data_IF_789558513498
#
_entry.id   IF_789558513498
#
_cell.length_a   1.000
_cell.length_b   1.000
_cell.length_c   1.000
_cell.angle_alpha   90.00
_cell.angle_beta   90.00
_cell.angle_gamma   90.00
#
_symmetry.space_group_name_H-M   'P 1'
#
loop_
_entity.id
_entity.type
_entity.pdbx_description
1 polymer ?
#
# COMPACT_ATOMS: atom_id res chain seq x y z
N UNK A 1 -29.36 -40.51 13.60
CA UNK A 1 -28.90 -39.85 12.39
C UNK A 1 -28.78 -38.49 12.95
N UNK A 2 -27.87 -37.56 13.31
CA UNK A 2 -27.95 -35.91 12.88
C UNK A 2 -26.80 -35.50 11.64
N UNK A 3 -27.94 -35.24 10.55
CA UNK A 3 -27.57 -34.50 9.27
C UNK A 3 -26.68 -33.15 10.43
N UNK A 4 -25.30 -32.95 10.58
CA UNK A 4 -24.50 -31.76 10.34
C UNK A 4 -24.93 -31.17 9.40
N UNK A 5 -25.36 -30.12 9.40
CA UNK A 5 -25.37 -28.58 8.51
C UNK A 5 -24.28 -28.48 8.76
N UNK A 6 -23.37 -28.57 7.45
CA UNK A 6 -22.32 -27.57 7.39
C UNK A 6 -22.57 -26.36 6.52
N UNK A 7 -22.69 -25.88 7.35
CA UNK A 7 -22.56 -24.30 7.23
C UNK A 7 -21.99 -24.03 5.79
N UNK A 8 -23.25 -23.69 5.04
CA UNK A 8 -23.18 -23.79 3.58
C UNK A 8 -22.07 -22.23 3.39
N UNK A 9 -20.85 -22.56 2.67
CA UNK A 9 -19.87 -21.43 2.78
C UNK A 9 -20.18 -20.88 1.39
N UNK A 10 -20.88 -19.19 1.46
CA UNK A 10 -20.94 -18.55 0.10
C UNK A 10 -19.83 -17.79 -0.10
N UNK A 11 -19.33 -17.57 -1.24
CA UNK A 11 -18.17 -16.32 -1.64
C UNK A 11 -18.51 -15.18 -1.26
N UNK A 12 -17.14 -14.48 -0.28
CA UNK A 12 -17.35 -13.62 0.29
C UNK A 12 -17.31 -12.17 0.00
N UNK A 13 -18.22 -11.40 0.16
CA UNK A 13 -18.47 -10.13 0.05
C UNK A 13 -17.24 -9.09 -0.19
N UNK A 14 -16.93 -8.32 -1.10
CA UNK A 14 -15.95 -7.58 -1.35
C UNK A 14 -15.90 -6.75 -0.51
N UNK A 15 -16.47 -6.13 0.42
CA UNK A 15 -16.13 -5.15 1.75
C UNK A 15 -15.19 -5.71 3.00
N UNK A 16 -16.07 -7.05 3.08
CA UNK A 16 -15.44 -7.93 4.13
C UNK A 16 -14.28 -8.17 3.39
N UNK A 17 -13.89 -8.82 2.90
CA UNK A 17 -11.86 -8.94 2.20
C UNK A 17 -11.24 -7.98 2.15
N UNK A 18 -11.86 -6.67 1.78
CA UNK A 18 -11.08 -5.26 1.92
C UNK A 18 -10.81 -4.98 3.39
N UNK A 19 -11.96 -5.33 4.06
CA UNK A 19 -11.64 -5.23 5.63
C UNK A 19 -10.78 -5.97 6.23
N UNK A 20 -10.59 -7.37 6.07
CA UNK A 20 -9.51 -8.15 6.27
C UNK A 20 -8.21 -7.93 5.98
N UNK A 21 -8.16 -7.32 4.67
CA UNK A 21 -6.95 -7.22 3.50
C UNK A 21 -6.00 -5.95 4.61
N UNK A 22 -7.01 -4.73 4.76
CA UNK A 22 -6.66 -3.66 5.56
C UNK A 22 -6.21 -4.01 7.07
N UNK A 23 -6.85 -4.77 7.88
CA UNK A 23 -6.44 -5.00 8.86
C UNK A 23 -5.14 -6.00 9.05
N UNK A 24 -4.80 -6.62 7.77
CA UNK A 24 -3.59 -7.57 8.10
C UNK A 24 -2.58 -6.47 7.11
N UNK A 25 -2.98 -5.56 6.00
CA UNK A 25 -1.78 -4.50 5.80
C UNK A 25 -1.35 -3.40 6.84
N UNK A 26 -2.55 -3.03 7.61
CA UNK A 26 -2.04 -2.36 9.08
C UNK A 26 -0.96 -2.83 10.15
N UNK A 27 -1.70 -4.30 10.14
CA UNK A 27 -0.71 -5.18 11.17
C UNK A 27 0.63 -5.35 10.53
N UNK A 28 1.09 -5.66 9.54
CA UNK A 28 2.12 -5.90 8.92
C UNK A 28 2.81 -5.01 8.82
N UNK A 29 2.51 -3.68 8.11
CA UNK A 29 2.91 -2.72 7.90
C UNK A 29 3.71 -1.78 9.50
N UNK A 30 2.44 -1.93 10.72
CA UNK A 30 3.20 -1.33 11.43
C UNK A 30 4.64 -2.00 12.10
N UNK A 31 4.10 -3.40 11.64
CA UNK A 31 5.86 -4.24 12.49
C UNK A 31 7.23 -4.02 11.32
N UNK A 32 6.33 -3.78 10.12
CA UNK A 32 7.23 -3.60 9.24
C UNK A 32 8.41 -1.81 9.86
N UNK A 33 7.73 -1.09 9.86
CA UNK A 33 7.82 0.24 10.17
C UNK A 33 8.42 0.10 11.72
N UNK A 34 7.94 -0.56 12.73
CA UNK A 34 8.74 -0.75 14.05
C UNK A 34 10.14 -1.43 13.73
N UNK A 35 10.38 -2.37 12.77
CA UNK A 35 11.75 -3.03 12.52
C UNK A 35 12.68 -2.12 11.85
N UNK A 36 12.52 -1.63 10.65
CA UNK A 36 13.09 -0.65 9.63
C UNK A 36 13.01 0.58 10.64
N UNK A 37 12.75 1.24 11.84
CA UNK A 37 12.65 2.40 12.33
C UNK A 37 13.83 3.25 11.91
N UNK A 38 14.98 2.98 12.67
CA UNK A 38 16.13 3.72 11.97
C UNK A 38 16.54 4.05 11.18
N UNK A 39 16.37 2.94 9.72
CA UNK A 39 16.66 3.62 8.73
C UNK A 39 15.61 4.76 8.30
N UNK A 40 14.67 4.54 8.27
CA UNK A 40 13.62 5.23 7.69
C UNK A 40 13.36 7.25 9.09
N UNK A 41 14.29 6.76 9.94
CA UNK A 41 14.36 8.25 10.34
C UNK A 41 15.47 8.40 9.77
N UNK A 42 17.14 7.76 9.62
CA UNK A 42 17.94 8.42 8.65
C UNK A 42 17.55 8.93 7.47
N UNK A 43 17.11 8.13 6.77
CA UNK A 43 16.43 8.64 5.49
C UNK A 43 15.48 9.46 5.43
N UNK A 44 14.78 9.96 6.54
CA UNK A 44 13.92 10.92 6.10
C UNK A 44 14.76 12.32 6.43
N UNK A 45 16.29 12.12 7.60
CA UNK A 45 17.07 13.22 7.54
C UNK A 45 17.98 13.39 6.33
N UNK A 46 18.27 12.23 5.36
CA UNK A 46 18.58 12.70 4.41
C UNK A 46 17.95 13.27 3.49
N UNK A 47 16.96 12.89 2.88
CA UNK A 47 15.84 13.58 2.03
C UNK A 47 15.83 15.17 2.51
N UNK A 48 15.35 14.87 4.11
CA UNK A 48 15.23 16.70 4.06
C UNK A 48 16.82 17.67 3.85
N UNK A 49 17.55 17.04 4.22
CA UNK A 49 18.97 17.71 3.96
C UNK A 49 18.63 18.16 2.53
N UNK A 50 18.90 17.09 1.27
CA UNK A 50 19.28 17.21 0.37
C UNK A 50 17.82 18.05 -0.29
N UNK A 51 16.55 17.88 -0.04
CA UNK A 51 15.56 18.54 -0.22
C UNK A 51 15.99 19.95 -0.14
N UNK A 52 16.42 20.59 1.25
CA UNK A 52 16.68 22.02 1.47
C UNK A 52 17.95 22.99 0.33
N UNK A 53 19.35 22.00 0.61
CA UNK A 53 20.06 22.22 -0.67
C UNK A 53 19.44 22.49 -1.68
N UNK A 54 18.46 21.67 -2.42
CA UNK A 54 18.07 21.99 -4.01
C UNK A 54 17.04 23.30 -3.95
N UNK A 55 16.65 23.57 -2.66
CA UNK A 55 15.57 24.48 -2.59
C UNK A 55 16.19 25.71 -2.81
N UNK A 56 17.29 25.99 -1.93
CA UNK A 56 19.08 27.11 -1.97
C UNK A 56 19.24 27.47 -3.34
N UNK A 57 19.54 25.75 -3.99
CA UNK A 57 20.16 26.51 -5.50
C UNK A 57 19.31 26.70 -6.16
N UNK A 58 17.52 25.98 -6.32
CA UNK A 58 16.65 26.53 -7.35
C UNK A 58 16.48 28.37 -6.75
N UNK A 59 16.35 28.29 -5.66
CA UNK A 59 16.32 29.95 -5.28
C UNK A 59 17.39 31.00 -6.21
N UNK A 60 18.45 30.60 -5.66
CA UNK A 60 19.87 30.93 -6.47
C UNK A 60 19.61 31.21 -8.06
N UNK A 61 19.73 30.20 -8.21
CA UNK A 61 19.33 30.25 -10.30
C UNK A 61 18.07 31.34 -10.29
N UNK A 62 16.93 31.09 -9.76
CA UNK A 62 15.64 32.10 -10.31
C UNK A 62 16.39 33.72 -10.14
N UNK A 63 16.83 34.07 -8.95
CA UNK A 63 17.23 34.71 -8.58
C UNK A 63 18.34 35.62 -9.85
N UNK A 64 19.25 34.89 -9.96
CA UNK A 64 20.11 35.30 -10.96
C UNK A 64 19.27 34.94 -12.37
N UNK A 65 18.70 34.53 -13.27
CA UNK A 65 17.50 34.49 -14.26
C UNK A 65 16.89 35.54 -14.09
N UNK A 66 16.19 36.21 -12.72
CA UNK A 66 15.20 37.42 -13.17
C UNK A 66 16.50 38.95 -13.22
N UNK A 67 17.47 38.74 -12.31
CA UNK A 67 18.46 39.83 -12.40
C UNK A 67 18.85 39.84 -13.82
N UNK A 68 19.08 38.99 -14.58
CA UNK A 68 19.26 39.55 -16.09
C UNK A 68 18.89 38.74 -17.46
N UNK A 69 17.49 39.23 -16.99
CA UNK A 69 16.16 39.60 -17.55
C UNK A 69 16.16 38.10 -19.03
N UNK A 70 16.76 37.10 -18.22
CA UNK A 70 16.43 36.12 -19.40
C UNK A 70 15.21 35.19 -19.58
N UNK A 71 15.13 34.87 -20.88
CA UNK A 71 13.49 34.12 -20.99
C UNK A 71 13.44 33.13 -20.14
N UNK A 72 11.91 32.66 -20.12
CA UNK A 72 11.57 31.70 -19.72
C UNK A 72 12.05 30.46 -20.28
N UNK A 73 12.49 30.19 -21.42
CA UNK A 73 13.03 28.59 -22.12
C UNK A 73 14.56 28.71 -21.73
N UNK A 74 14.99 29.77 -21.59
CA UNK A 74 16.90 29.92 -21.59
C UNK A 74 16.93 29.53 -19.91
N UNK A 75 15.92 29.53 -19.00
CA UNK A 75 15.91 29.67 -17.65
C UNK A 75 15.51 27.89 -17.23
N UNK A 76 14.51 27.50 -18.20
CA UNK A 76 14.15 26.18 -18.27
C UNK A 76 15.00 25.24 -18.67
N UNK A 77 15.91 25.48 -19.23
CA UNK A 77 16.89 24.91 -19.81
C UNK A 77 18.20 24.40 -19.02
N UNK A 78 18.64 25.58 -18.71
CA UNK A 78 19.64 25.92 -17.49
C UNK A 78 19.92 25.36 -15.80
N UNK A 79 18.35 25.34 -15.85
CA UNK A 79 17.65 24.65 -14.43
C UNK A 79 18.24 22.99 -14.59
N UNK A 80 17.53 22.66 -15.80
CA UNK A 80 17.76 21.35 -16.13
C UNK A 80 18.81 20.85 -16.71
N UNK A 81 20.04 21.85 -16.68
CA UNK A 81 21.30 21.31 -17.00
C UNK A 81 22.25 21.57 -15.97
N UNK A 82 21.65 22.26 -15.12
CA UNK A 82 23.05 22.71 -14.01
C UNK A 82 23.36 21.18 -13.19
N UNK A 83 24.97 21.14 -13.02
CA UNK A 83 24.95 19.29 -12.45
C UNK A 83 24.88 19.92 -10.95
N UNK A 84 24.64 21.19 -10.32
CA UNK A 84 24.84 21.48 -8.88
C UNK A 84 23.34 21.26 -8.77
N UNK A 85 22.15 21.43 -9.27
CA UNK A 85 20.81 21.32 -9.35
C UNK A 85 20.54 19.81 -9.15
N UNK A 86 21.15 18.97 -10.71
CA UNK A 86 21.20 17.48 -10.74
C UNK A 86 21.68 16.79 -9.48
N UNK A 87 23.03 17.29 -9.09
CA UNK A 87 23.44 16.30 -7.86
C UNK A 87 22.51 16.60 -6.48
N UNK A 88 21.98 17.60 -6.66
CA UNK A 88 20.85 17.69 -5.27
C UNK A 88 19.67 17.18 -5.68
N UNK A 89 19.39 17.03 -6.34
CA UNK A 89 17.78 16.23 -7.01
C UNK A 89 18.16 14.37 -6.67
N UNK A 90 19.44 14.08 -7.23
CA UNK A 90 19.64 12.83 -7.28
C UNK A 90 20.06 12.40 -6.05
N UNK A 91 20.69 13.48 -4.64
CA UNK A 91 20.76 12.81 -3.08
C UNK A 91 18.84 12.72 -2.40
N UNK A 92 18.36 13.79 -3.23
CA UNK A 92 16.67 13.61 -2.95
C UNK A 92 16.16 12.46 -3.05
N UNK A 93 16.55 11.87 -4.88
CA UNK A 93 15.78 10.80 -4.96
C UNK A 93 16.60 9.30 -4.08
N UNK A 94 17.92 9.58 -3.72
CA UNK A 94 18.73 8.62 -3.28
C UNK A 94 18.20 8.90 -1.41
N UNK A 95 17.97 9.77 -0.78
CA UNK A 95 17.42 9.46 0.58
C UNK A 95 15.63 8.94 0.50
N UNK A 96 15.24 9.38 -0.37
CA UNK A 96 13.71 8.23 -0.86
C UNK A 96 13.94 7.34 -0.90
N UNK A 97 14.93 6.36 -1.40
CA UNK A 97 15.56 5.30 -1.84
C UNK A 97 15.45 4.39 -0.91
N UNK A 98 16.59 4.90 -0.03
CA UNK A 98 17.31 4.75 1.72
C UNK A 98 16.31 4.26 1.95
N UNK A 99 15.40 5.52 2.46
CA UNK A 99 14.02 5.23 3.45
C UNK A 99 12.89 4.36 2.64
N UNK A 100 12.47 4.68 1.56
CA UNK A 100 11.56 3.41 1.01
C UNK A 100 11.84 1.65 0.53
N UNK A 101 13.39 1.70 0.02
CA UNK A 101 13.49 0.51 0.03
C UNK A 101 13.64 -0.95 1.18
N UNK A 102 14.59 -0.39 2.41
CA UNK A 102 14.34 -1.55 3.10
C UNK A 102 12.86 -1.83 4.05
N UNK A 103 11.98 -1.07 4.10
CA UNK A 103 10.58 -1.05 4.14
C UNK A 103 9.77 -1.93 3.28
N UNK A 104 9.89 -1.20 2.05
CA UNK A 104 9.04 -2.73 1.13
C UNK A 104 10.03 -3.78 1.03
N UNK A 105 10.79 -4.05 0.94
CA UNK A 105 12.16 -5.40 1.46
C UNK A 105 11.05 -5.93 2.34
N UNK A 106 10.95 -5.83 3.55
CA UNK A 106 11.25 -6.12 4.81
C UNK A 106 9.08 -6.04 4.72
N UNK A 107 8.84 -5.34 4.45
CA UNK A 107 7.24 -5.86 4.01
C UNK A 107 6.92 -6.60 3.42
N UNK A 108 7.86 -7.24 2.17
CA UNK A 108 7.32 -8.15 1.19
C UNK A 108 7.80 -9.26 1.58
N UNK A 109 8.84 -9.51 2.76
CA UNK A 109 9.19 -10.41 3.09
C UNK A 109 8.30 -10.93 4.24
N UNK A 110 7.82 -10.12 5.29
CA UNK A 110 6.70 -10.29 6.30
C UNK A 110 5.39 -10.63 5.36
N UNK A 111 5.47 -10.29 4.94
CA UNK A 111 3.52 -10.42 4.07
C UNK A 111 3.59 -12.10 3.38
N UNK A 112 4.80 -12.14 2.37
CA UNK A 112 4.70 -13.52 2.00
C UNK A 112 4.89 -14.44 3.33
N UNK A 113 5.68 -14.83 4.41
CA UNK A 113 5.69 -15.34 5.26
C UNK A 113 4.35 -15.74 6.29
N UNK A 114 3.39 -14.37 6.54
CA UNK A 114 2.28 -13.79 7.64
C UNK A 114 1.50 -14.90 6.46
N UNK A 115 0.75 -13.78 5.20
CA UNK A 115 0.12 -14.83 4.06
C UNK A 115 -0.19 -16.22 3.77
N UNK A 116 0.92 -16.69 3.58
CA UNK A 116 1.52 -17.71 3.31
C UNK A 116 1.24 -19.00 4.41
N UNK A 117 2.57 -18.92 5.38
CA UNK A 117 1.68 -18.91 6.64
C UNK A 117 0.11 -19.27 7.14
N UNK A 118 -0.24 -18.50 7.22
CA UNK A 118 -1.24 -18.81 7.73
C UNK A 118 -2.71 -19.06 6.84
N UNK A 119 -2.37 -19.26 5.60
CA UNK A 119 -3.42 -19.98 4.77
C UNK A 119 -3.40 -21.00 4.66
N UNK A 120 -1.98 -21.84 5.11
CA UNK A 120 -2.12 -22.68 5.32
C UNK A 120 -1.66 -23.35 6.71
N UNK A 121 -1.83 -22.87 7.30
CA UNK A 121 -2.31 -23.24 8.85
C UNK A 121 -4.00 -23.67 9.04
N UNK A 122 -4.60 -24.22 10.29
CA UNK A 122 -5.83 -24.18 10.52
C UNK A 122 -6.69 -23.48 10.35
N UNK A 123 -6.48 -22.23 10.30
CA UNK A 123 -6.86 -21.06 9.97
C UNK A 123 -7.40 -20.74 8.88
N UNK A 124 -6.76 -21.17 7.44
CA UNK A 124 -7.42 -21.60 6.49
C UNK A 124 -7.55 -19.88 5.59
N UNK A 125 -6.68 -18.93 6.22
CA UNK A 125 -6.66 -17.46 6.33
C UNK A 125 -5.88 -16.42 7.33
N UNK A 126 -5.36 -15.13 6.77
CA UNK A 126 -4.98 -14.57 7.73
C UNK A 126 -5.99 -13.85 9.11
N UNK A 127 -5.01 -13.57 10.30
CA UNK A 127 -5.65 -13.25 11.08
C UNK A 127 -6.91 -12.11 10.76
N UNK A 128 -6.86 -10.97 10.09
CA UNK A 128 -7.69 -9.88 9.34
C UNK A 128 -8.85 -11.13 9.05
N UNK A 129 -8.26 -11.94 7.73
CA UNK A 129 -9.64 -12.96 7.18
C UNK A 129 -10.25 -13.47 8.76
N UNK A 130 -9.36 -14.43 9.27
CA UNK A 130 -10.13 -14.93 10.81
C UNK A 130 -10.68 -14.47 11.15
N UNK A 131 -10.30 -13.00 11.84
CA UNK A 131 -11.70 -12.01 12.34
C UNK A 131 -13.06 -12.01 12.04
N UNK A 132 -12.75 -11.87 10.73
CA UNK A 132 -14.16 -11.43 9.56
C UNK A 132 -15.22 -13.16 9.36
N UNK A 133 -14.81 -14.19 9.73
CA UNK A 133 -15.34 -15.31 9.65
C UNK A 133 -14.91 -15.28 8.02
N UNK A 134 -13.14 -15.26 7.22
CA UNK A 134 -13.21 -15.66 5.99
C UNK A 134 -12.20 -16.54 6.11
N UNK A 135 -12.32 -17.94 4.78
CA UNK A 135 -11.51 -18.60 4.84
C UNK A 135 -11.20 -18.80 3.21
N UNK A 136 -9.92 -19.17 3.23
CA UNK A 136 -9.24 -19.75 1.54
C UNK A 136 -9.47 -20.87 1.19
N UNK A 137 -9.88 -21.26 0.30
CA UNK A 137 -10.16 -22.56 -0.05
C UNK A 137 -9.57 -22.93 -1.87
N UNK A 138 -9.43 -24.16 -2.55
CA UNK A 138 -9.18 -24.50 -3.17
C UNK A 138 -10.09 -24.22 -4.33
N UNK A 139 -10.60 -23.38 -5.58
CA UNK A 139 -11.91 -22.86 -6.43
C UNK A 139 -12.53 -24.23 -6.66
N UNK A 140 -12.03 -25.59 -6.90
CA UNK A 140 -12.29 -26.78 -7.18
C UNK A 140 -13.49 -28.03 -6.66
N UNK A 141 -12.86 -27.78 -5.18
CA UNK A 141 -13.30 -28.96 -3.88
C UNK A 141 -13.24 -28.45 -2.97
N UNK A 142 -13.26 -27.37 -2.72
CA UNK A 142 -13.23 -26.65 -1.36
C UNK A 142 -12.20 -26.96 -0.08
N UNK A 143 -11.10 -27.74 -0.69
CA UNK A 143 -10.50 -28.50 0.39
C UNK A 143 -8.97 -27.32 0.36
N UNK A 144 -8.76 -27.29 1.46
CA UNK A 144 -7.08 -26.45 1.38
C UNK A 144 -6.26 -25.99 0.63
N UNK A 145 -5.80 -24.83 0.40
CA UNK A 145 -5.05 -24.64 -0.97
C UNK A 145 -3.30 -25.41 -0.80
N UNK A 146 -3.35 -25.84 -1.59
CA UNK A 146 -1.55 -26.36 -1.84
C UNK A 146 -0.64 -25.14 -1.50
N UNK A 147 0.89 -25.35 -1.30
CA UNK A 147 1.75 -24.10 -1.13
C UNK A 147 1.95 -23.66 -2.21
N UNK A 148 1.98 -24.37 -3.40
CA UNK A 148 2.26 -23.67 -4.35
C UNK A 148 0.64 -22.51 -4.75
N UNK A 149 -0.36 -23.28 -4.70
CA UNK A 149 -1.76 -22.45 -4.76
C UNK A 149 -1.36 -20.87 -3.79
N UNK A 150 -1.00 -21.11 -2.65
CA UNK A 150 -0.63 -20.17 -1.17
C UNK A 150 0.04 -18.64 -1.96
N UNK A 151 1.59 -19.68 -2.47
CA UNK A 151 2.27 -18.58 -2.94
C UNK A 151 2.27 -17.63 -4.30
N UNK A 152 1.93 -18.76 -5.24
CA UNK A 152 0.96 -18.42 -6.69
C UNK A 152 0.04 -16.70 -6.22
N UNK A 153 -0.98 -17.28 -5.44
CA UNK A 153 -2.00 -16.02 -4.72
C UNK A 153 -1.31 -15.05 -4.30
N UNK A 154 -0.35 -15.06 -2.92
CA UNK A 154 0.36 -14.02 -2.74
C UNK A 154 1.16 -13.33 -3.80
N UNK A 155 1.99 -13.94 -4.81
CA UNK A 155 2.48 -13.08 -5.60
C UNK A 155 1.99 -12.68 -6.54
N UNK A 156 0.58 -12.94 -7.00
CA UNK A 156 -0.10 -12.63 -8.01
C UNK A 156 -0.93 -11.27 -7.73
N UNK A 157 -0.94 -11.29 -6.36
CA UNK A 157 -1.36 -10.15 -5.40
C UNK A 157 -0.76 -9.09 -5.40
N UNK A 158 0.33 -8.81 -5.48
CA UNK A 158 1.34 -7.99 -6.03
C UNK A 158 1.01 -7.02 -7.54
N UNK A 159 0.44 -8.31 -8.31
CA UNK A 159 0.25 -7.81 -9.57
C UNK A 159 -0.98 -6.86 -9.75
N UNK A 160 -1.88 -6.86 -8.88
CA UNK A 160 -3.31 -6.00 -8.51
C UNK A 160 -2.59 -4.93 -8.02
N UNK A 161 -1.86 -4.55 -7.43
CA UNK A 161 -1.15 -3.14 -7.10
C UNK A 161 -0.73 -2.65 -7.98
N UNK A 162 -0.06 -3.33 -8.94
CA UNK A 162 0.67 -2.82 -10.21
C UNK A 162 -0.57 -2.09 -10.54
N UNK A 163 -1.34 -2.76 -11.00
CA UNK A 163 -2.72 -2.28 -11.91
C UNK A 163 -3.58 -1.62 -10.84
N UNK A 164 -3.18 -0.67 -10.31
CA UNK A 164 -4.05 0.68 -9.43
C UNK A 164 -5.41 -0.46 -8.27
N UNK A 165 -4.63 -1.47 -8.07
CA UNK A 165 -5.48 -2.36 -7.44
C UNK A 165 -7.04 -2.99 -7.68
N UNK A 166 -6.78 -2.84 -9.09
CA UNK A 166 -8.16 -3.35 -10.04
C UNK A 166 -8.32 -4.85 -10.00
N UNK A 167 -7.21 -5.52 -9.99
CA UNK A 167 -7.16 -7.05 -9.41
C UNK A 167 -8.29 -7.15 -8.48
N UNK A 168 -8.07 -6.18 -7.47
CA UNK A 168 -8.64 -6.85 -6.18
C UNK A 168 -10.26 -6.44 -6.42
N UNK A 169 -10.54 -5.51 -7.25
CA UNK A 169 -11.94 -4.86 -7.24
C UNK A 169 -12.70 -5.76 -8.49
N UNK A 170 -12.26 -7.20 -9.33
CA UNK A 170 -12.80 -8.01 -9.29
C UNK A 170 -13.42 -9.00 -8.64
N UNK A 171 -13.38 -8.92 -7.07
CA UNK A 171 -13.83 -9.55 -6.19
C UNK A 171 -15.04 -8.75 -5.94
N UNK A 172 -15.42 -7.70 -6.37
CA UNK A 172 -16.71 -7.00 -6.29
C UNK A 172 -18.09 -7.81 -7.52
N UNK A 173 -17.03 -8.07 -8.45
CA UNK A 173 -18.18 -9.01 -10.04
C UNK A 173 -19.04 -10.28 -9.47
N UNK A 174 -20.40 -10.39 -9.53
CA UNK A 174 -20.86 -11.58 -8.95
C UNK A 174 -20.76 -12.72 -9.93
N UNK A 175 -20.95 -13.71 -9.79
CA UNK A 175 -21.37 -14.90 -9.23
C UNK A 175 -20.36 -14.74 -8.02
N UNK A 176 -19.00 -14.97 -8.76
CA UNK A 176 -18.01 -16.00 -8.03
C UNK A 176 -17.49 -14.96 -7.01
N UNK A 177 -17.19 -13.55 -6.96
CA UNK A 177 -16.53 -13.01 -6.22
C UNK A 177 -15.49 -12.94 -5.80
N UNK A 178 -14.49 -13.53 -7.19
CA UNK A 178 -13.36 -13.87 -7.06
C UNK A 178 -12.10 -12.79 -7.62
N UNK A 179 -11.02 -12.37 -6.74
CA UNK A 179 -10.20 -11.28 -7.38
C UNK A 179 -8.90 -12.09 -7.99
N UNK A 180 -8.14 -11.21 -8.80
CA UNK A 180 -7.02 -11.51 -10.10
C UNK A 180 -6.49 -12.88 -9.37
N UNK A 181 -5.99 -12.34 -8.43
CA UNK A 181 -4.92 -13.19 -7.77
C UNK A 181 -5.75 -14.91 -7.59
N UNK A 182 -6.44 -14.17 -7.06
CA UNK A 182 -7.84 -15.67 -6.63
C UNK A 182 -8.00 -16.72 -7.96
N UNK A 183 -7.96 -15.91 -9.31
CA UNK A 183 -8.55 -16.54 -10.47
C UNK A 183 -6.98 -17.37 -11.25
N UNK A 184 -6.03 -16.79 -10.90
CA UNK A 184 -4.74 -17.10 -10.94
C UNK A 184 -4.12 -18.50 -10.45
N UNK A 185 -4.29 -17.83 -9.33
CA UNK A 185 -4.33 -19.04 -7.99
C UNK A 185 -5.20 -20.61 -8.34
N UNK A 186 -6.19 -20.19 -8.45
CA UNK A 186 -7.23 -21.52 -8.91
C UNK A 186 -8.02 -21.19 -7.16
N UNK A 187 -7.94 -20.51 -6.54
CA UNK A 187 -8.80 -20.58 -4.86
C UNK A 187 -9.84 -19.52 -5.26
N UNK A 188 -10.36 -19.67 -4.07
CA UNK A 188 -11.77 -18.67 -3.54
C UNK A 188 -11.59 -18.47 -2.12
N UNK A 189 -12.03 -17.01 -1.76
CA UNK A 189 -12.66 -17.15 -0.48
C UNK A 189 -13.75 -17.42 -0.13
N UNK A 190 -14.18 -17.53 1.09
CA UNK A 190 -15.64 -18.07 1.48
C UNK A 190 -15.43 -17.23 2.68
N UNK A 191 -17.10 -17.25 3.01
CA UNK A 191 -17.16 -16.65 4.11
C UNK A 191 -18.28 -17.39 4.91
N UNK A 192 -17.96 -17.66 5.98
CA UNK A 192 -19.02 -18.51 7.12
C UNK A 192 -20.34 -18.23 7.53
N UNK A 193 -20.22 -16.97 7.19
CA UNK A 193 -21.40 -15.47 7.51
C UNK A 193 -21.95 -15.31 6.48
N UNK A 194 -23.26 -15.36 6.26
CA UNK A 194 -23.74 -14.49 4.99
C UNK A 194 -24.54 -13.07 5.50
N UNK A 195 -23.87 -12.70 6.92
CA UNK A 195 -24.22 -11.15 7.88
C UNK A 195 -23.92 -9.94 6.63
N UNK A 196 -24.11 -8.69 7.17
CA UNK A 196 -23.37 -7.76 7.06
C UNK A 196 -22.31 -7.51 7.67
N UNK A 197 -21.68 -6.89 7.12
CA UNK A 197 -20.44 -6.24 7.70
C UNK A 197 -20.44 -5.82 9.25
N UNK A 198 -19.55 -6.81 10.01
CA UNK A 198 -19.85 -6.29 11.94
C UNK A 198 -19.63 -4.73 11.87
N UNK A 199 -20.35 -4.01 12.80
CA UNK A 199 -19.98 -2.53 13.02
C UNK A 199 -18.86 -1.71 12.84
N UNK A 200 -17.71 -2.46 14.00
CA UNK A 200 -16.68 -2.08 14.09
C UNK A 200 -15.57 -2.47 12.69
N UNK A 201 -16.11 -3.56 11.87
CA UNK A 201 -15.06 -3.36 10.69
C UNK A 201 -15.74 -1.94 9.81
N UNK A 202 -16.90 -1.60 10.03
CA UNK A 202 -17.77 -0.65 9.18
C UNK A 202 -16.73 0.93 9.80
N UNK A 203 -16.50 0.86 11.54
CA UNK A 203 -16.20 2.23 11.48
C UNK A 203 -14.53 1.73 11.56
N UNK A 204 -14.02 0.68 11.40
CA UNK A 204 -12.92 1.08 10.66
C UNK A 204 -12.17 1.24 9.68
N UNK A 205 -13.08 0.58 8.23
CA UNK A 205 -13.61 1.36 7.18
C UNK A 205 -13.76 2.59 6.73
N UNK A 206 -14.84 3.22 7.66
CA UNK A 206 -14.86 4.66 7.86
C UNK A 206 -13.64 5.69 7.99
N UNK A 207 -12.94 4.80 9.29
CA UNK A 207 -11.59 5.74 9.94
C UNK A 207 -10.46 5.55 8.89
N UNK A 208 -10.29 4.83 7.40
CA UNK A 208 -9.34 4.62 6.52
C UNK A 208 -10.17 5.48 5.84
N UNK A 209 -10.89 6.33 5.55
CA UNK A 209 -11.47 7.21 4.37
C UNK A 209 -11.34 8.37 4.61
N UNK A 210 -11.56 8.51 5.94
CA UNK A 210 -10.85 9.79 7.05
C UNK A 210 -9.64 10.44 7.00
N UNK A 211 -9.28 9.30 7.25
CA UNK A 211 -7.45 9.41 7.10
C UNK A 211 -6.90 9.36 5.98
N UNK A 212 -7.75 8.65 4.99
CA UNK A 212 -6.98 8.95 3.46
C UNK A 212 -7.27 10.66 2.91
N UNK A 213 -8.32 10.96 3.71
CA UNK A 213 -8.42 12.46 2.73
C UNK A 213 -8.07 13.31 3.50
N UNK A 214 -8.07 13.21 5.06
CA UNK A 214 -7.10 14.37 5.78
C UNK A 214 -6.00 14.10 5.88
N UNK A 215 -5.32 13.39 6.17
CA UNK A 215 -3.81 13.10 5.85
C UNK A 215 -2.98 13.60 4.77
N UNK A 216 -3.27 13.93 3.22
CA UNK A 216 -3.43 14.65 2.23
C UNK A 216 -3.46 15.94 2.10
N UNK A 217 -4.94 16.31 2.66
CA UNK A 217 -5.22 17.60 3.47
C UNK A 217 -4.59 18.69 3.98
N UNK A 218 -4.12 18.02 5.08
CA UNK A 218 -3.25 18.33 6.18
C UNK A 218 -1.84 18.55 5.35
N UNK A 219 -1.55 17.94 4.69
CA UNK A 219 -0.16 17.88 3.74
C UNK A 219 0.29 19.09 2.82
N UNK A 220 -0.97 19.14 2.20
CA UNK A 220 -1.32 20.25 1.31
C UNK A 220 -1.11 21.63 2.37
N UNK A 221 -1.99 21.44 2.77
CA UNK A 221 -2.11 22.70 3.88
C UNK A 221 -0.80 23.69 4.81
N UNK A 222 0.35 22.73 4.95
CA UNK A 222 1.72 22.74 5.49
C UNK A 222 2.61 23.34 4.30
N UNK A 223 2.00 22.31 3.19
CA UNK A 223 2.72 23.24 1.94
C UNK A 223 2.91 24.34 1.21
N UNK A 224 1.44 24.58 1.50
CA UNK A 224 1.03 25.87 0.85
C UNK A 224 1.28 26.73 2.11
N UNK A 225 1.14 26.95 3.44
CA UNK A 225 1.76 27.37 4.16
C UNK A 225 3.05 27.84 4.48
N UNK A 226 4.12 27.21 4.00
CA UNK A 226 5.83 26.75 3.94
C UNK A 226 5.72 28.03 3.07
N UNK A 227 4.90 27.71 1.89
CA UNK A 227 5.19 28.80 0.56
C UNK A 227 5.02 30.15 0.81
N UNK A 228 3.55 30.81 1.78
CA UNK A 228 3.35 32.09 1.64
C UNK A 228 4.48 33.35 2.60
N UNK A 229 5.38 32.72 3.23
CA UNK A 229 6.46 33.74 3.19
C UNK A 229 7.48 33.83 2.62
N UNK A 230 7.60 33.01 1.22
CA UNK A 230 8.08 33.46 -0.01
C UNK A 230 7.39 34.28 -1.27
N UNK A 231 6.04 35.10 -0.67
CA UNK A 231 5.25 35.70 -1.44
C UNK A 231 4.82 37.32 -0.73
N UNK A 232 5.65 37.21 0.16
CA UNK A 232 5.69 38.74 1.23
C UNK A 232 7.24 39.41 0.83
#
# INVERSE_FOLDING_TARGET
MAASHAAAHTPAAFWRRYAAYSLDFTLIGGITTLLVWPRLGAGAIETSQAMSQLSVLLNRTLADVMAQGASATSTSSGLLTDPAIQAAADAVQSGIVHMLLPWLLTYAVLAAMYHIGFERSRWLGSPGKHLLGLTVANARDDTQPSLLQTGVRHFAGALSWLLLNLGHALAAVPPQKRALHDYIAGARVLSRDEKSLPAWARAWLALQVIAGVAVPVWMLLRVVASLQPALD
#
